data_IF_565898513196
#
_entry.id   IF_565898513196
#
_cell.length_a   1.000
_cell.length_b   1.000
_cell.length_c   1.000
_cell.angle_alpha   90.00
_cell.angle_beta   90.00
_cell.angle_gamma   90.00
#
_symmetry.space_group_name_H-M   'P 1'
#
loop_
_entity.id
_entity.type
_entity.pdbx_description
1 polymer ?
#
# COMPACT_ATOMS: atom_id res chain seq x y z
N UNK A 1 11.28 4.94 -5.05
CA UNK A 1 10.15 3.98 -5.83
C UNK A 1 9.71 4.92 -7.11
N UNK A 2 9.40 4.03 -8.36
CA UNK A 2 9.55 3.83 -9.40
C UNK A 2 7.81 3.85 -9.60
N UNK A 3 6.74 4.87 -10.04
CA UNK A 3 5.43 4.83 -10.73
C UNK A 3 5.04 5.39 -12.01
N UNK A 4 3.80 5.11 -12.30
CA UNK A 4 2.83 5.72 -13.37
C UNK A 4 1.77 5.48 -13.03
N UNK A 5 0.83 7.28 -13.34
CA UNK A 5 -0.53 7.28 -13.35
C UNK A 5 -0.63 7.25 -14.34
N UNK A 6 -2.08 6.69 -14.68
CA UNK A 6 -2.77 6.64 -16.16
C UNK A 6 -4.49 7.23 -15.58
N UNK A 7 -4.58 8.18 -16.84
CA UNK A 7 -6.03 8.72 -16.22
C UNK A 7 -7.18 8.08 -17.90
N UNK A 8 -7.90 7.19 -17.53
CA UNK A 8 -8.68 6.95 -18.70
C UNK A 8 -10.15 7.08 -18.44
N UNK A 9 -10.78 7.49 -19.09
CA UNK A 9 -12.32 7.74 -18.53
C UNK A 9 -12.96 8.03 -16.95
N UNK A 10 -12.28 9.35 -16.91
CA UNK A 10 -12.22 9.43 -15.05
C UNK A 10 -11.78 8.27 -14.38
N UNK A 11 -11.09 7.49 -14.38
CA UNK A 11 -11.10 6.66 -13.91
C UNK A 11 -9.10 6.40 -13.81
N UNK A 12 -8.79 6.17 -12.65
CA UNK A 12 -6.95 6.74 -12.43
C UNK A 12 -6.46 5.39 -11.79
N UNK A 13 -5.59 4.88 -12.57
CA UNK A 13 -5.04 3.67 -11.95
C UNK A 13 -3.40 3.43 -11.75
N UNK A 14 -2.61 3.04 -11.26
CA UNK A 14 -1.31 3.64 -11.05
C UNK A 14 -0.54 2.22 -11.56
N UNK A 15 0.62 2.06 -12.54
CA UNK A 15 1.80 0.70 -12.01
C UNK A 15 3.17 1.28 -11.34
N UNK A 16 3.59 0.44 -10.42
CA UNK A 16 4.95 0.62 -9.79
C UNK A 16 6.13 0.25 -10.36
N UNK A 17 7.26 -0.18 -9.92
CA UNK A 17 7.99 -0.90 -10.21
C UNK A 17 7.81 -2.57 -9.58
N UNK A 18 8.21 -3.25 -10.25
CA UNK A 18 8.17 -4.91 -9.63
C UNK A 18 8.41 -4.88 -8.20
N UNK A 19 9.43 -4.32 -7.27
CA UNK A 19 9.06 -4.83 -6.03
C UNK A 19 7.75 -4.24 -5.31
N UNK A 20 6.80 -3.14 -6.25
CA UNK A 20 5.91 -2.08 -5.57
C UNK A 20 4.46 -2.68 -6.35
N UNK A 21 4.65 -3.72 -6.41
CA UNK A 21 3.00 -4.48 -7.29
C UNK A 21 2.24 -4.48 -6.11
N UNK A 22 2.65 -4.74 -5.19
CA UNK A 22 1.29 -4.92 -3.79
C UNK A 22 1.13 -3.73 -3.57
N UNK A 23 1.54 -2.72 -3.86
CA UNK A 23 1.56 -1.06 -3.42
C UNK A 23 0.34 -0.60 -4.50
N UNK A 24 1.11 -0.74 -5.43
CA UNK A 24 -0.19 -0.46 -7.11
C UNK A 24 -1.40 -1.22 -6.79
N UNK A 25 -1.75 -2.64 -6.29
CA UNK A 25 -2.74 -3.11 -6.23
C UNK A 25 -3.77 -2.47 -5.46
N UNK A 26 -3.37 -2.26 -4.06
CA UNK A 26 -3.73 -1.69 -3.34
C UNK A 26 -4.31 -0.22 -3.39
N UNK A 27 -3.44 0.39 -3.97
CA UNK A 27 -3.98 1.74 -4.62
C UNK A 27 -5.07 1.60 -5.67
N UNK A 28 -4.75 0.62 -6.67
CA UNK A 28 -5.94 0.83 -7.65
C UNK A 28 -7.53 -0.06 -6.95
N UNK A 29 -7.40 -0.88 -5.99
CA UNK A 29 -8.60 -0.99 -5.52
C UNK A 29 -9.22 0.27 -4.22
N UNK A 30 -8.40 0.91 -3.28
CA UNK A 30 -8.86 1.81 -2.97
C UNK A 30 -9.64 3.05 -3.72
N UNK A 31 -8.43 3.40 -4.51
CA UNK A 31 -8.85 4.31 -5.25
C UNK A 31 -10.51 4.65 -6.07
N UNK A 32 -11.10 3.61 -6.37
CA UNK A 32 -12.09 3.20 -6.93
C UNK A 32 -12.78 2.64 -5.90
N UNK A 33 -13.18 2.15 -4.92
CA UNK A 33 -13.97 1.82 -4.02
C UNK A 33 -14.32 2.32 -2.57
N UNK A 34 -12.98 3.25 -2.23
CA UNK A 34 -12.97 3.65 -1.29
C UNK A 34 -11.58 5.24 -1.21
N UNK A 35 -12.04 6.30 -2.47
CA UNK A 35 -10.94 7.37 -2.08
C UNK A 35 -10.74 7.99 -1.33
N UNK A 36 -11.24 8.05 -0.01
CA UNK A 36 -11.41 8.46 1.19
C UNK A 36 -10.23 8.23 1.81
N UNK A 37 -10.03 6.50 1.56
CA UNK A 37 -8.81 5.98 2.13
C UNK A 37 -7.73 5.86 1.51
N UNK A 38 -7.56 6.65 0.22
CA UNK A 38 -5.99 7.43 0.14
C UNK A 38 -5.70 8.90 0.80
N UNK A 39 -6.49 9.58 1.28
CA UNK A 39 -6.55 10.81 1.95
C UNK A 39 -5.97 10.37 3.55
N UNK A 40 -6.90 9.33 4.11
CA UNK A 40 -6.61 8.75 5.74
C UNK A 40 -5.11 8.20 5.36
N UNK A 41 -4.40 7.48 4.63
CA UNK A 41 -3.29 6.88 4.58
C UNK A 41 -2.23 8.04 4.50
N UNK A 42 -2.21 9.10 3.74
CA UNK A 42 -1.58 10.14 3.64
C UNK A 42 -1.72 11.03 4.43
N UNK A 43 -2.69 10.89 5.00
CA UNK A 43 -3.25 12.05 6.70
C UNK A 43 -2.35 10.92 7.91
N UNK A 44 -2.40 9.87 7.79
CA UNK A 44 -1.67 9.00 8.99
C UNK A 44 -0.19 9.13 8.68
N UNK A 45 0.32 8.44 7.79
CA UNK A 45 1.95 8.36 7.10
C UNK A 45 2.09 9.66 7.52
N UNK A 46 1.72 11.11 6.97
CA UNK A 46 2.51 12.57 8.14
C UNK A 46 2.38 12.33 9.31
N UNK A 47 1.30 11.75 10.08
CA UNK A 47 1.58 11.91 11.73
C UNK A 47 2.17 11.09 12.19
N UNK A 48 3.00 10.06 11.74
CA UNK A 48 3.51 9.39 12.52
C UNK A 48 5.07 9.94 13.65
N UNK A 49 5.21 9.05 14.39
CA UNK A 49 6.11 9.71 15.34
C UNK A 49 6.85 8.52 15.68
N UNK A 50 8.02 8.70 15.70
CA UNK A 50 9.00 7.18 16.74
C UNK A 50 7.98 6.31 17.35
N UNK A 51 8.61 5.43 17.11
CA UNK A 51 8.10 4.13 17.54
C UNK A 51 6.22 4.22 17.94
N UNK A 52 5.79 4.98 16.92
CA UNK A 52 4.35 4.60 16.72
C UNK A 52 4.45 3.62 15.67
N UNK A 53 3.51 2.70 15.43
CA UNK A 53 3.07 1.73 14.61
C UNK A 53 1.30 1.99 14.49
N UNK A 54 0.60 1.68 13.36
CA UNK A 54 -0.59 2.22 12.85
C UNK A 54 -0.73 1.23 11.82
N UNK A 55 -2.10 0.46 11.81
CA UNK A 55 -2.76 -0.47 10.57
C UNK A 55 -3.82 0.13 10.01
N UNK A 56 -3.63 0.28 8.99
CA UNK A 56 -4.90 1.10 8.03
C UNK A 56 -5.44 -0.66 7.60
N UNK A 57 -6.86 -0.97 7.34
CA UNK A 57 -7.29 -2.17 6.92
C UNK A 57 -8.00 -1.73 5.39
N UNK A 58 -7.49 -2.10 4.14
CA UNK A 58 -8.46 -1.76 3.19
C UNK A 58 -9.01 -3.37 2.75
N UNK A 59 -9.65 -3.26 1.60
CA UNK A 59 -10.39 -4.44 1.29
C UNK A 59 -9.66 -5.29 1.08
N UNK A 60 -8.71 -5.33 -0.06
CA UNK A 60 -8.05 -6.57 -0.13
C UNK A 60 -6.41 -6.22 0.26
N UNK A 61 -5.90 -5.12 0.52
CA UNK A 61 -4.84 -4.94 1.44
C UNK A 61 -4.98 -4.01 2.31
N UNK A 62 -3.75 -4.52 3.60
CA UNK A 62 -3.75 -4.08 4.70
C UNK A 62 -2.54 -3.07 4.68
N UNK A 63 -2.00 -2.09 5.05
CA UNK A 63 -1.22 -0.97 5.46
C UNK A 63 -0.45 -1.34 6.67
N UNK A 64 0.71 -1.43 6.77
CA UNK A 64 1.42 -1.36 7.98
C UNK A 64 2.17 -0.04 7.89
N UNK A 65 2.09 1.07 8.89
CA UNK A 65 2.97 1.91 8.79
C UNK A 65 3.84 2.30 9.73
N UNK A 66 4.94 2.63 10.12
CA UNK A 66 5.93 3.39 11.26
C UNK A 66 6.41 4.51 10.62
N UNK A 67 7.49 5.38 11.10
CA UNK A 67 8.08 6.42 10.98
C UNK A 67 9.20 6.24 9.57
N UNK A 68 9.70 4.88 9.86
CA UNK A 68 10.85 4.49 8.59
C UNK A 68 10.19 4.15 7.51
N UNK A 69 9.34 3.10 7.44
CA UNK A 69 8.54 2.06 6.63
C UNK A 69 6.84 1.70 6.65
N UNK A 70 6.92 1.85 5.47
CA UNK A 70 5.24 1.11 4.89
C UNK A 70 5.25 -0.21 4.69
N UNK A 71 4.59 -1.33 4.94
CA UNK A 71 4.47 -2.49 4.89
C UNK A 71 3.26 -2.70 3.78
N UNK A 72 2.84 -3.32 2.52
CA UNK A 72 1.58 -3.47 1.60
C UNK A 72 1.58 -5.15 2.01
N UNK A 73 0.75 -5.36 2.61
CA UNK A 73 0.26 -6.97 2.69
C UNK A 73 -1.21 -7.33 2.40
N UNK A 74 -1.07 -8.30 1.26
CA UNK A 74 -2.54 -8.84 1.28
C UNK A 74 -3.44 -9.67 2.37
N UNK A 75 -4.38 -8.88 2.35
CA UNK A 75 -5.30 -9.68 3.47
C UNK A 75 -5.73 -11.10 3.47
N UNK A 76 -5.50 -12.15 1.93
CA UNK A 76 -5.70 -13.33 2.05
C UNK A 76 -4.53 -13.99 3.02
N UNK A 77 -3.34 -13.46 2.94
CA UNK A 77 -2.19 -13.74 3.74
C UNK A 77 -2.32 -13.71 5.17
N UNK A 78 -3.36 -13.09 5.59
CA UNK A 78 -4.23 -13.25 6.87
C UNK A 78 -4.46 -14.53 7.71
N UNK A 79 -4.81 -15.11 6.56
CA UNK A 79 -6.04 -16.01 6.93
C UNK A 79 -5.00 -17.53 6.79
N UNK A 80 -3.89 -17.55 6.61
CA UNK A 80 -2.71 -18.80 6.27
C UNK A 80 -2.60 -19.31 7.76
N UNK A 81 -2.61 -17.83 8.90
CA UNK A 81 -1.46 -18.19 10.28
C UNK A 81 -2.39 -18.49 10.95
N UNK A 82 -3.33 -19.52 10.81
CA UNK A 82 -4.02 -20.28 11.87
C UNK A 82 -3.64 -22.18 11.67
N UNK A 83 -2.90 -22.32 10.34
CA UNK A 83 -2.30 -23.33 10.19
C UNK A 83 -1.26 -23.81 9.70
N UNK A 84 -0.30 -23.97 10.73
CA UNK A 84 1.04 -24.46 10.90
C UNK A 84 1.90 -24.04 10.37
N UNK A 85 3.42 -23.51 10.89
CA UNK A 85 4.42 -23.07 10.95
C UNK A 85 5.33 -24.10 10.55
N UNK A 86 5.13 -24.14 9.00
CA UNK A 86 6.27 -25.16 8.51
C UNK A 86 7.40 -23.74 7.88
N UNK A 87 8.78 -24.13 8.50
CA UNK A 87 10.03 -23.35 8.33
C UNK A 87 10.71 -23.58 6.70
N UNK A 88 9.72 -23.73 6.04
CA UNK A 88 10.75 -22.59 4.60
C UNK A 88 9.96 -22.50 3.26
N UNK A 89 8.84 -21.62 3.57
CA UNK A 89 7.78 -20.82 2.59
C UNK A 89 8.16 -19.80 2.34
N UNK A 90 9.46 -19.63 1.04
CA UNK A 90 9.41 -18.43 0.38
C UNK A 90 8.68 -18.43 -0.77
N UNK A 91 6.99 -17.55 -0.48
CA UNK A 91 6.20 -17.85 -0.77
C UNK A 91 5.06 -16.05 -0.99
N UNK A 92 5.52 -15.40 -0.76
CA UNK A 92 5.47 -13.70 -1.00
C UNK A 92 5.71 -13.34 -1.99
N UNK A 93 5.17 -13.46 -3.23
CA UNK A 93 5.44 -12.57 -4.50
C UNK A 93 5.33 -11.13 -4.46
N UNK A 94 5.28 -10.36 -5.22
CA UNK A 94 5.60 -9.25 -5.14
C UNK A 94 3.99 -8.44 -5.13
N UNK A 95 3.29 -9.24 -5.58
CA UNK A 95 1.44 -9.06 -5.33
C UNK A 95 1.49 -9.38 -4.30
N UNK A 96 1.78 -10.34 -3.36
CA UNK A 96 1.34 -10.24 -2.30
C UNK A 96 1.49 -9.56 -1.18
N UNK A 97 2.88 -8.75 -1.21
CA UNK A 97 3.70 -8.32 -0.08
C UNK A 97 4.69 -6.97 -1.10
N UNK A 98 4.37 -5.75 -0.45
CA UNK A 98 5.75 -4.90 -0.76
C UNK A 98 6.04 -4.12 0.16
N UNK A 99 7.44 -3.45 0.43
CA UNK A 99 7.92 -2.35 1.44
C UNK A 99 8.11 -0.68 0.87
N UNK A 100 7.93 0.00 1.30
CA UNK A 100 9.15 1.06 1.04
C UNK A 100 9.47 2.49 2.15
N UNK A 101 9.81 3.17 2.08
CA UNK A 101 9.96 4.08 2.86
C UNK A 101 8.86 4.91 3.03
N UNK A 102 8.91 5.04 4.01
CA UNK A 102 7.54 6.08 4.76
C UNK A 102 7.62 7.53 3.59
N UNK A 103 9.03 8.13 3.77
CA UNK A 103 8.80 9.29 2.37
C UNK A 103 8.10 9.00 1.33
N UNK A 104 9.04 7.90 0.76
CA UNK A 104 8.54 7.40 -0.18
C UNK A 104 7.07 7.19 -1.01
N UNK A 105 6.08 6.36 0.25
CA UNK A 105 4.68 5.94 0.50
C UNK A 105 4.03 7.72 0.53
N UNK A 106 4.67 8.63 0.91
CA UNK A 106 3.90 10.01 1.71
C UNK A 106 4.15 10.70 -0.24
N UNK A 107 5.34 10.71 -0.48
CA UNK A 107 5.52 11.14 -1.90
C UNK A 107 4.63 10.67 -3.06
N UNK A 108 4.28 9.12 -2.92
CA UNK A 108 3.51 9.10 -4.16
C UNK A 108 2.09 9.19 -3.75
N UNK A 109 1.80 9.41 -2.24
CA UNK A 109 -0.17 9.78 -2.68
C UNK A 109 -0.10 10.97 -2.39
N UNK A 110 0.65 11.98 -2.47
CA UNK A 110 0.56 13.47 -2.84
C UNK A 110 0.65 13.64 -4.31
N UNK A 111 1.88 12.96 -5.11
CA UNK A 111 1.71 12.55 -6.54
C UNK A 111 0.63 12.64 -7.10
N UNK A 112 -0.33 11.31 -6.45
CA UNK A 112 -1.67 11.50 -7.00
C UNK A 112 -2.66 12.46 -6.55
N UNK A 113 -2.51 13.00 -5.58
CA UNK A 113 -3.79 14.21 -5.68
C UNK A 113 -3.19 15.29 -6.15
N UNK A 114 -1.73 15.44 -6.46
CA UNK A 114 -1.58 16.39 -7.82
C UNK A 114 -2.00 16.32 -8.99
N UNK A 115 -1.98 14.41 -9.34
CA UNK A 115 -2.14 13.90 -10.58
C UNK A 115 -3.69 14.41 -11.10
N UNK A 116 -4.68 14.26 -10.01
CA UNK A 116 -6.24 14.61 -10.03
C UNK A 116 -6.46 15.61 -9.85
N UNK A 117 -6.05 16.60 -9.61
CA UNK A 117 -5.90 18.63 -9.13
C UNK A 117 -6.43 18.99 -10.48
#
# INVERSE_FOLDING_TARGET
MDFQFTSHLGNVTVKCSMEHIALANWFNTEVRSNPQAILTALSTAQQLVENQETRLIGAEYTLFLNADEVMIRANNLMMESDEILEEDFHYYDEESIAFCGTPDFIHFLKSYIDFIA
#
